data_IF_177624447181
#
_entry.id   IF_177624447181
#
_cell.length_a   1.000
_cell.length_b   1.000
_cell.length_c   1.000
_cell.angle_alpha   90.00
_cell.angle_beta   90.00
_cell.angle_gamma   90.00
#
_symmetry.space_group_name_H-M   'P 1'
#
loop_
_entity.id
_entity.type
_entity.pdbx_description
1 polymer ?
#
# COMPACT_ATOMS: atom_id res chain seq x y z
N UNK A 1 -14.31 -13.92 22.19
CA UNK A 1 -13.17 -13.10 21.22
C UNK A 1 -12.26 -13.29 20.63
N UNK A 2 -12.05 -14.10 21.26
CA UNK A 2 -10.68 -14.93 19.79
C UNK A 2 -11.37 -15.50 18.64
N UNK A 3 -12.75 -15.92 18.71
CA UNK A 3 -13.06 -16.07 17.10
C UNK A 3 -12.58 -14.54 16.19
N UNK A 4 -13.35 -13.72 17.20
CA UNK A 4 -12.97 -12.71 15.72
C UNK A 4 -12.12 -12.14 15.20
N UNK A 5 -11.17 -12.01 16.54
CA UNK A 5 -9.62 -12.12 16.16
C UNK A 5 -8.79 -13.11 15.27
N UNK A 6 -9.03 -14.11 15.04
CA UNK A 6 -8.93 -15.28 14.29
C UNK A 6 -10.02 -15.36 13.15
N UNK A 7 -10.85 -14.86 13.01
CA UNK A 7 -11.31 -14.78 11.44
C UNK A 7 -11.02 -13.63 10.64
N UNK A 8 -10.64 -12.69 11.62
CA UNK A 8 -10.26 -11.09 10.83
C UNK A 8 -8.62 -11.48 11.13
N UNK A 9 -7.55 -11.97 11.09
CA UNK A 9 -6.49 -12.89 10.52
C UNK A 9 -6.49 -13.90 9.79
N UNK A 10 -7.67 -14.47 9.70
CA UNK A 10 -8.28 -15.48 8.54
C UNK A 10 -8.18 -14.55 7.23
N UNK A 11 -8.86 -13.45 7.31
CA UNK A 11 -9.31 -12.31 6.21
C UNK A 11 -7.84 -11.89 5.80
N UNK A 12 -6.91 -11.37 6.71
CA UNK A 12 -5.69 -10.70 6.43
C UNK A 12 -4.54 -11.28 6.04
N UNK A 13 -4.61 -12.88 6.38
CA UNK A 13 -3.86 -13.58 5.43
C UNK A 13 -3.16 -13.91 4.40
N UNK A 14 -2.03 -13.19 4.35
CA UNK A 14 -1.16 -13.01 3.13
C UNK A 14 -1.51 -14.25 2.38
N UNK A 15 -1.56 -15.65 2.37
CA UNK A 15 -1.59 -16.85 1.63
C UNK A 15 -2.54 -16.94 1.12
N UNK A 16 -3.69 -16.72 1.65
CA UNK A 16 -5.24 -16.99 1.31
C UNK A 16 -5.57 -15.77 -0.36
N UNK A 17 -5.14 -14.69 0.35
CA UNK A 17 -5.03 -13.05 -0.38
C UNK A 17 -4.12 -13.40 -1.74
N UNK A 18 -3.45 -13.84 -1.52
CA UNK A 18 -2.07 -14.02 -2.90
C UNK A 18 -2.96 -15.13 -4.00
N UNK A 19 -3.41 -16.18 -3.05
CA UNK A 19 -4.16 -17.56 -3.65
C UNK A 19 -5.24 -16.83 -4.86
N UNK A 20 -5.89 -16.29 -3.82
CA UNK A 20 -7.27 -15.96 -4.48
C UNK A 20 -7.05 -14.49 -5.69
N UNK A 21 -6.42 -13.36 -5.26
CA UNK A 21 -6.24 -12.05 -5.53
C UNK A 21 -4.62 -11.96 -6.15
N UNK A 22 -3.46 -12.48 -6.18
CA UNK A 22 -2.18 -12.42 -5.67
C UNK A 22 -1.83 -11.28 -7.00
N UNK A 23 -1.53 -11.57 -7.49
CA UNK A 23 -1.16 -10.44 -8.48
C UNK A 23 -1.76 -8.77 -8.34
N UNK A 24 -2.83 -9.00 -8.61
CA UNK A 24 -3.94 -7.68 -8.64
C UNK A 24 -3.84 -7.40 -7.21
N UNK A 25 -3.52 -7.73 -6.06
CA UNK A 25 -3.58 -7.55 -4.80
C UNK A 25 -2.55 -6.97 -4.30
N UNK A 26 -1.43 -7.29 -4.92
CA UNK A 26 0.14 -7.18 -4.37
C UNK A 26 0.37 -5.78 -5.26
N UNK A 27 0.08 -5.97 -6.18
CA UNK A 27 0.07 -4.48 -7.15
C UNK A 27 -0.75 -3.39 -6.99
N UNK A 28 -2.28 -3.81 -6.16
CA UNK A 28 -2.78 -2.72 -5.59
C UNK A 28 -2.02 -2.40 -4.09
N UNK A 29 -1.58 -3.04 -3.49
CA UNK A 29 -0.96 -2.89 -2.27
C UNK A 29 0.22 -1.76 -2.27
N UNK A 30 1.12 -2.37 -3.47
CA UNK A 30 2.11 -1.33 -3.50
C UNK A 30 1.58 0.60 -3.96
N UNK A 31 0.38 0.14 -4.61
CA UNK A 31 0.05 1.49 -5.57
C UNK A 31 -0.42 2.36 -4.08
N UNK A 32 -0.87 1.62 -3.25
CA UNK A 32 -1.50 1.93 -2.71
C UNK A 32 -0.49 2.53 -1.28
N UNK A 33 0.29 1.85 -0.89
CA UNK A 33 1.24 2.41 0.07
C UNK A 33 2.59 3.27 -0.40
N UNK A 34 2.37 3.19 -1.73
CA UNK A 34 3.05 4.75 -2.52
C UNK A 34 2.46 5.90 -2.70
N UNK A 35 1.24 5.81 -3.02
CA UNK A 35 0.39 6.70 -3.07
C UNK A 35 -0.70 7.14 -2.13
N UNK A 36 -0.83 6.54 -1.08
CA UNK A 36 -1.98 6.79 -0.15
C UNK A 36 -1.00 7.22 1.27
N UNK A 37 -1.21 8.40 1.71
CA UNK A 37 -0.76 8.71 3.16
C UNK A 37 -1.16 7.77 4.22
N UNK A 38 -2.55 7.48 3.96
CA UNK A 38 -2.60 6.27 4.97
C UNK A 38 -2.09 5.21 4.74
N UNK A 39 -1.28 4.76 3.68
CA UNK A 39 -0.72 3.43 3.11
C UNK A 39 0.48 2.93 3.75
N UNK A 40 0.61 3.71 4.75
CA UNK A 40 1.53 2.98 5.42
C UNK A 40 1.42 1.79 6.93
N UNK A 41 0.04 1.60 7.02
CA UNK A 41 -0.19 0.59 7.73
C UNK A 41 -0.23 -0.90 7.16
N UNK A 42 0.18 -1.04 5.72
CA UNK A 42 -0.15 -2.09 4.72
C UNK A 42 1.23 -2.59 4.56
N UNK A 43 1.32 -3.97 5.07
CA UNK A 43 2.35 -4.75 5.12
C UNK A 43 2.94 -5.42 3.33
N UNK A 44 3.11 -4.07 2.42
CA UNK A 44 3.83 -4.20 1.57
C UNK A 44 5.11 -4.85 1.22
N UNK A 45 6.09 -4.56 1.75
CA UNK A 45 7.22 -5.45 1.79
C UNK A 45 6.84 -6.76 2.28
N UNK A 46 6.41 -7.34 2.71
CA UNK A 46 5.89 -8.65 3.41
C UNK A 46 5.28 -9.46 2.46
N UNK A 47 4.42 -8.74 1.61
CA UNK A 47 3.39 -9.25 0.75
C UNK A 47 4.46 -9.52 -0.63
N UNK A 48 5.73 -8.53 -1.09
CA UNK A 48 6.20 -8.27 -1.72
C UNK A 48 7.30 -9.84 -1.69
N UNK A 49 7.38 -9.91 -0.58
CA UNK A 49 8.68 -11.04 -0.40
C UNK A 49 7.43 -12.50 -1.06
N UNK A 50 6.21 -12.55 -0.23
CA UNK A 50 5.62 -13.91 -0.50
C UNK A 50 5.17 -13.96 -1.85
N UNK A 51 5.13 -12.91 -2.56
CA UNK A 51 4.98 -12.58 -4.36
C UNK A 51 5.91 -13.72 -4.74
N UNK A 52 7.04 -13.05 -4.38
CA UNK A 52 7.80 -13.41 -5.18
C UNK A 52 8.42 -14.70 -4.57
N UNK A 53 8.19 -15.16 -3.58
CA UNK A 53 8.22 -16.82 -3.20
C UNK A 53 7.17 -17.85 -3.81
N UNK A 54 5.72 -17.41 -4.09
CA UNK A 54 4.88 -18.20 -4.99
C UNK A 54 4.84 -18.30 -5.91
N UNK A 55 5.78 -16.84 -6.85
CA UNK A 55 6.37 -17.17 -8.56
C UNK A 55 7.08 -18.36 -8.16
N UNK A 56 8.24 -18.49 -7.15
CA UNK A 56 9.58 -19.17 -7.32
C UNK A 56 8.91 -20.99 -7.17
N UNK A 57 7.48 -20.74 -6.03
CA UNK A 57 7.20 -22.12 -5.87
C UNK A 57 5.84 -22.54 -6.30
N UNK A 58 5.64 -22.06 -7.87
CA UNK A 58 4.57 -22.05 -9.04
C UNK A 58 3.31 -22.04 -8.41
N UNK A 59 3.07 -21.82 -7.46
CA UNK A 59 1.79 -21.11 -6.76
C UNK A 59 0.87 -20.49 -7.45
N UNK A 60 1.72 -19.14 -8.24
CA UNK A 60 1.24 -18.39 -8.91
C UNK A 60 1.90 -18.58 -10.51
N UNK A 61 0.99 -18.37 -11.12
CA UNK A 61 1.06 -19.17 -12.62
C UNK A 61 1.23 -17.53 -13.55
N UNK A 62 2.06 -16.67 -13.32
CA UNK A 62 2.47 -15.03 -13.43
C UNK A 62 3.71 -15.32 -13.35
N UNK A 63 4.53 -15.43 -15.05
CA UNK A 63 5.94 -14.65 -15.06
C UNK A 63 6.18 -13.82 -14.58
N UNK A 64 7.62 -13.80 -13.48
CA UNK A 64 8.31 -13.00 -12.83
C UNK A 64 8.86 -11.63 -13.09
N UNK A 65 9.01 -11.26 -14.83
CA UNK A 65 8.84 -10.64 -15.66
C UNK A 65 7.72 -9.59 -15.56
N UNK A 66 6.45 -10.14 -15.29
CA UNK A 66 5.01 -9.77 -15.71
C UNK A 66 4.86 -9.32 -13.81
N UNK A 67 5.04 -9.92 -13.00
CA UNK A 67 4.95 -9.11 -11.72
C UNK A 67 5.57 -8.01 -11.55
N UNK A 68 7.20 -8.22 -12.06
CA UNK A 68 8.14 -7.16 -11.66
C UNK A 68 7.59 -5.80 -12.36
N UNK A 69 7.44 -5.91 -13.71
CA UNK A 69 6.53 -4.87 -14.43
C UNK A 69 5.14 -4.02 -13.97
N UNK A 70 4.54 -5.06 -13.51
CA UNK A 70 3.49 -4.78 -12.77
C UNK A 70 3.40 -3.81 -11.71
N UNK A 71 4.53 -4.41 -10.80
CA UNK A 71 5.04 -3.77 -9.45
C UNK A 71 5.91 -2.21 -10.01
N UNK A 72 6.29 -2.24 -10.57
CA UNK A 72 7.48 -1.08 -10.92
C UNK A 72 6.31 -0.01 -11.71
N UNK A 73 5.20 -0.45 -12.30
CA UNK A 73 4.14 0.63 -12.81
C UNK A 73 3.15 0.78 -11.79
N UNK A 74 2.95 0.21 -10.85
CA UNK A 74 1.88 0.78 -9.84
C UNK A 74 2.82 1.03 -8.64
N UNK A 75 4.03 0.82 -8.49
CA UNK A 75 5.31 2.35 -7.46
C UNK A 75 5.00 3.47 -8.18
N UNK A 76 5.29 3.36 -9.42
CA UNK A 76 5.41 4.57 -10.12
C UNK A 76 4.33 5.67 -10.06
N UNK A 77 2.96 5.14 -10.27
CA UNK A 77 1.91 5.37 -11.13
C UNK A 77 1.43 6.24 -9.39
N UNK A 78 1.67 5.15 -8.14
CA UNK A 78 1.12 5.51 -6.62
C UNK A 78 1.69 7.24 -6.30
N UNK A 79 3.52 6.99 -6.53
CA UNK A 79 4.17 7.90 -5.96
C UNK A 79 3.62 9.69 -6.99
N UNK A 80 3.46 9.16 -8.13
CA UNK A 80 2.74 10.19 -8.63
C UNK A 80 1.35 10.54 -8.26
N UNK A 81 0.24 9.67 -8.15
CA UNK A 81 -1.02 10.11 -7.26
C UNK A 81 -0.35 10.81 -5.66
N UNK A 82 0.35 10.14 -5.03
CA UNK A 82 0.70 10.36 -3.56
C UNK A 82 1.40 11.92 -3.74
N UNK A 83 2.05 12.02 -4.54
CA UNK A 83 3.30 13.32 -5.11
C UNK A 83 1.41 14.60 -5.25
N UNK A 84 0.82 14.35 -6.46
CA UNK A 84 -0.54 15.42 -6.73
C UNK A 84 -1.27 15.56 -5.91
N UNK A 85 -1.30 14.87 -4.92
CA UNK A 85 -2.67 14.23 -3.37
C UNK A 85 -1.47 15.21 -2.74
N UNK A 86 -0.09 15.02 -2.21
CA UNK A 86 0.45 15.85 -1.54
C UNK A 86 0.50 17.34 -1.80
N UNK A 87 0.62 17.18 -3.33
CA UNK A 87 0.70 19.43 -3.62
C UNK A 87 -0.59 19.58 -3.54
N UNK A 88 -1.92 18.97 -3.95
CA UNK A 88 -3.16 19.71 -3.88
C UNK A 88 -3.55 19.48 -2.22
N UNK A 89 -3.16 18.72 -1.84
CA UNK A 89 -3.20 18.83 0.07
C UNK A 89 -2.73 20.15 0.91
N UNK A 90 -1.00 19.90 0.46
CA UNK A 90 -0.53 21.04 1.24
C UNK A 90 -0.65 22.63 1.30
N UNK A 91 -0.99 22.93 0.18
CA UNK A 91 -1.90 24.38 0.24
C UNK A 91 -3.21 24.51 1.27
N UNK A 92 -3.97 23.74 1.20
CA UNK A 92 -5.15 23.38 2.05
C UNK A 92 -4.72 23.17 3.66
N UNK A 93 -3.51 22.84 3.65
CA UNK A 93 -2.98 22.34 5.14
C UNK A 93 -2.46 23.89 5.49
N UNK A 94 -1.59 25.18 4.49
CA UNK A 94 -1.20 25.81 4.73
C UNK A 94 -2.47 26.98 5.17
N UNK A 95 -3.78 27.12 4.27
CA UNK A 95 -4.71 27.61 4.36
C UNK A 95 -5.71 27.38 5.36
N UNK A 96 -5.43 26.32 6.24
CA UNK A 96 -6.25 25.96 7.52
C UNK A 96 -5.83 27.13 8.31
N UNK A 97 -7.14 27.83 8.97
CA UNK A 97 -6.86 28.39 10.33
C UNK A 97 -6.33 27.86 11.66
N UNK A 98 -5.29 28.14 12.12
CA UNK A 98 -4.89 27.58 13.37
C UNK A 98 -5.85 26.30 14.23
N UNK A 99 -5.42 25.50 14.21
CA UNK A 99 -5.78 24.89 14.83
C UNK A 99 -5.16 23.78 16.17
N UNK A 100 -6.10 23.17 16.70
CA UNK A 100 -5.06 22.88 18.40
C UNK A 100 -3.86 21.89 17.88
N UNK A 101 -3.44 21.51 16.85
CA UNK A 101 -2.48 20.77 16.45
C UNK A 101 -1.59 21.36 15.76
N UNK A 102 -1.81 22.32 14.99
CA UNK A 102 -0.94 22.99 14.32
C UNK A 102 -0.86 24.68 14.83
N UNK A 103 -0.08 25.15 15.47
CA UNK A 103 0.41 26.47 15.75
C UNK A 103 1.12 27.29 14.57
N UNK A 104 0.96 28.04 14.05
CA UNK A 104 1.38 28.63 13.09
C UNK A 104 2.96 29.32 13.72
N UNK A 105 3.24 30.26 14.90
CA UNK A 105 3.83 30.26 16.06
C UNK A 105 5.34 29.43 16.47
N UNK A 106 5.72 28.43 15.59
CA UNK A 106 6.92 27.80 15.89
C UNK A 106 7.84 27.56 14.53
N UNK A 107 6.99 28.08 13.36
CA UNK A 107 7.32 28.51 12.28
C UNK A 107 8.55 29.75 12.35
N UNK A 108 9.54 29.90 12.96
CA UNK A 108 10.61 30.88 12.98
C UNK A 108 11.77 30.23 12.30
#
# INVERSE_FOLDING_TARGET
>A
MHDFWTNLQHLISPEKLLREGGFYLVVFVIYAETGLFFGFFLPGDYLLFLAGMFVATGKLDVNIAVLLAGLCIAAISGNFTGYWFGRKTGPVLYTRKDSFFFKKRYLK
#
